data_IF_461816089756
#
_entry.id   IF_461816089756
#
_cell.length_a   1.000
_cell.length_b   1.000
_cell.length_c   1.000
_cell.angle_alpha   90.00
_cell.angle_beta   90.00
_cell.angle_gamma   90.00
#
_symmetry.space_group_name_H-M   'P 1'
#
loop_
_entity.id
_entity.type
_entity.pdbx_description
1 polymer ?
#
# COMPACT_ATOMS: atom_id res chain seq x y z
N UNK A 1 18.97 11.38 -4.68
CA UNK A 1 17.91 11.58 -3.97
C UNK A 1 17.20 11.65 -5.41
N UNK A 2 16.04 10.44 -5.74
CA UNK A 2 15.22 10.55 -6.65
C UNK A 2 14.38 12.24 -6.49
N UNK A 3 13.94 13.01 -7.58
CA UNK A 3 13.29 13.75 -7.40
C UNK A 3 11.48 13.31 -7.04
N UNK A 4 11.27 14.17 -5.94
CA UNK A 4 9.68 13.63 -5.54
C UNK A 4 8.66 13.99 -6.69
N UNK A 5 8.34 12.84 -7.45
CA UNK A 5 7.03 12.98 -8.57
C UNK A 5 5.90 13.74 -7.86
N UNK A 6 5.84 14.60 -8.42
CA UNK A 6 3.53 15.54 -8.57
C UNK A 6 2.96 14.38 -8.31
N UNK A 7 2.80 12.91 -7.73
CA UNK A 7 1.55 12.72 -8.29
C UNK A 7 1.34 11.72 -6.95
N UNK A 8 -0.22 11.58 -6.67
CA UNK A 8 -0.77 11.02 -5.67
C UNK A 8 -1.36 9.74 -6.27
N UNK A 9 -0.81 8.74 -5.21
CA UNK A 9 -0.70 7.41 -5.76
C UNK A 9 -1.32 6.02 -4.48
N UNK A 10 -2.03 5.52 -4.57
CA UNK A 10 -3.01 4.68 -3.96
C UNK A 10 -2.58 3.51 -4.65
N UNK A 11 -2.28 2.60 -3.72
CA UNK A 11 -2.08 1.41 -3.42
C UNK A 11 -3.20 0.23 -2.58
N UNK A 12 -3.56 -0.96 -3.82
CA UNK A 12 -4.93 -1.32 -3.47
C UNK A 12 -4.48 -2.54 -3.46
N UNK A 13 -4.53 -3.03 -1.98
CA UNK A 13 -4.01 -4.58 -1.68
C UNK A 13 -5.04 -5.25 -1.76
N UNK A 14 -5.60 -6.52 -2.58
CA UNK A 14 -7.11 -7.39 -1.82
C UNK A 14 -6.21 -8.72 -1.18
N UNK A 15 -7.24 -9.20 -0.43
CA UNK A 15 -6.63 -10.06 0.80
C UNK A 15 -7.61 -10.30 1.19
N UNK A 16 -7.54 -12.01 1.02
CA UNK A 16 -8.14 -13.14 1.49
C UNK A 16 -7.47 -14.08 2.88
N UNK A 17 -8.51 -14.05 4.06
CA UNK A 17 -8.24 -14.76 4.84
C UNK A 17 -6.50 -14.59 5.25
N UNK A 18 -6.19 -13.64 5.30
CA UNK A 18 -4.34 -12.99 5.51
C UNK A 18 -4.36 -12.16 6.16
N UNK A 19 -4.86 -11.58 6.90
CA UNK A 19 -5.11 -10.48 8.14
C UNK A 19 -3.60 -10.24 8.48
N UNK A 20 -3.20 -11.07 9.09
CA UNK A 20 -1.99 -11.09 9.42
C UNK A 20 -0.66 -10.48 8.32
N UNK A 21 -0.67 -10.70 7.45
CA UNK A 21 0.71 -10.47 6.52
C UNK A 21 0.20 -9.51 5.55
N UNK A 22 -0.54 -8.52 5.84
CA UNK A 22 -0.96 -7.35 5.79
C UNK A 22 0.50 -6.12 5.47
N UNK A 23 0.47 -6.08 7.16
CA UNK A 23 1.56 -5.33 7.71
C UNK A 23 2.58 -5.38 6.68
N UNK A 24 3.54 -6.47 6.94
CA UNK A 24 4.78 -7.06 6.02
C UNK A 24 4.48 -6.23 4.39
N UNK A 25 3.63 -6.48 3.87
CA UNK A 25 3.15 -6.32 2.01
C UNK A 25 3.10 -4.65 2.59
N UNK A 26 2.58 -4.07 3.64
CA UNK A 26 2.68 -2.60 2.97
C UNK A 26 4.05 -2.20 3.01
N UNK A 27 4.93 -2.86 4.13
CA UNK A 27 5.98 -2.17 4.15
C UNK A 27 6.81 -2.48 3.46
N UNK A 28 6.75 -3.29 2.51
CA UNK A 28 7.58 -3.64 0.93
C UNK A 28 7.59 -2.65 -0.13
N UNK A 29 6.02 -1.67 0.18
CA UNK A 29 6.51 -0.45 -0.56
C UNK A 29 7.07 0.99 0.02
N UNK A 30 8.07 1.23 -0.99
CA UNK A 30 8.55 2.14 -0.82
C UNK A 30 7.89 3.60 -0.31
N UNK A 31 8.60 4.31 0.84
CA UNK A 31 8.05 5.62 1.72
C UNK A 31 9.24 6.26 1.48
N UNK A 32 10.25 6.72 0.72
CA UNK A 32 11.43 7.16 1.23
C UNK A 32 10.86 9.00 0.38
N UNK A 33 9.17 9.11 0.14
CA UNK A 33 9.05 10.65 -0.35
C UNK A 33 9.31 10.56 -2.02
N UNK A 34 9.09 9.43 -2.35
CA UNK A 34 9.22 9.27 -3.54
C UNK A 34 7.74 10.24 -4.53
N UNK A 35 6.66 9.89 -4.02
CA UNK A 35 5.23 10.90 -4.38
C UNK A 35 5.04 11.80 -3.43
N UNK A 36 4.28 12.36 -4.14
CA UNK A 36 4.03 13.79 -2.84
C UNK A 36 2.67 13.34 -1.75
N UNK A 37 1.92 11.95 -2.39
CA UNK A 37 0.92 11.16 -1.14
C UNK A 37 0.93 9.72 -1.50
N UNK A 38 1.31 8.80 -0.68
CA UNK A 38 1.08 7.67 -0.76
C UNK A 38 -0.11 7.04 0.05
N UNK A 39 -1.10 6.80 -0.43
CA UNK A 39 -2.44 5.90 0.27
C UNK A 39 -2.54 4.04 0.08
N UNK A 40 -3.27 3.87 1.23
CA UNK A 40 -3.04 1.77 0.66
C UNK A 40 -4.80 2.08 0.86
N UNK A 41 -5.38 1.19 -0.15
CA UNK A 41 -6.69 0.58 -0.02
C UNK A 41 -6.37 -0.74 0.33
N UNK A 42 -7.20 -1.46 1.29
CA UNK A 42 -7.14 -3.13 1.74
C UNK A 42 -8.26 -3.64 1.23
N UNK A 43 -8.71 -4.57 0.70
CA UNK A 43 -9.62 -4.94 0.16
C UNK A 43 -9.92 -6.26 0.74
N UNK A 44 -10.43 -6.31 1.92
CA UNK A 44 -10.57 -7.35 2.47
C UNK A 44 -12.20 -8.49 1.93
N UNK A 45 -11.83 -9.60 1.74
CA UNK A 45 -12.93 -10.42 1.32
C UNK A 45 -12.77 -11.99 2.21
N UNK A 46 -14.33 -12.28 3.59
CA UNK A 46 -13.89 -12.96 4.00
C UNK A 46 -15.13 -13.93 3.93
N UNK A 47 -15.32 -15.24 3.74
CA UNK A 47 -16.41 -15.99 3.62
C UNK A 47 -16.95 -16.09 5.19
N UNK A 48 -18.67 -16.06 5.35
CA UNK A 48 -19.08 -16.75 6.15
C UNK A 48 -19.89 -17.83 5.89
#
# INVERSE_FOLDING_TARGET
MSDTLPVHVTVVIPTRNEEAAIVDTIRSVPNDGWCDKLDFLIIGWQFN
#
